data_IF_768788340172
#
_entry.id   IF_768788340172
#
_cell.length_a   1.000
_cell.length_b   1.000
_cell.length_c   1.000
_cell.angle_alpha   90.00
_cell.angle_beta   90.00
_cell.angle_gamma   90.00
#
_symmetry.space_group_name_H-M   'P 1'
#
loop_
_entity.id
_entity.type
_entity.pdbx_description
1 polymer ?
#
# COMPACT_ATOMS: atom_id res chain seq x y z
N UNK A 1 3.22 -13.82 -10.34
CA UNK A 1 2.14 -12.75 -10.19
C UNK A 1 2.10 -12.49 -11.58
N UNK A 2 2.87 -12.39 -12.59
CA UNK A 2 1.94 -11.89 -14.06
C UNK A 2 0.86 -12.81 -14.64
N UNK A 3 0.93 -14.02 -14.46
CA UNK A 3 0.36 -15.28 -15.03
C UNK A 3 -1.39 -15.13 -14.87
N UNK A 4 -1.63 -14.56 -13.57
CA UNK A 4 -2.65 -14.67 -13.02
C UNK A 4 -3.58 -13.39 -13.93
N UNK A 5 -2.65 -12.01 -13.65
CA UNK A 5 -3.31 -10.99 -14.32
C UNK A 5 -3.91 -10.92 -16.08
N UNK A 6 -2.93 -11.69 -16.81
CA UNK A 6 -2.97 -12.65 -18.10
C UNK A 6 -4.24 -13.45 -18.19
N UNK A 7 -4.20 -14.47 -17.32
CA UNK A 7 -5.65 -15.21 -17.18
C UNK A 7 -6.55 -13.77 -16.63
N UNK A 8 -6.79 -13.14 -16.10
CA UNK A 8 -8.12 -12.56 -16.16
C UNK A 8 -8.23 -11.72 -17.40
N UNK A 9 -7.69 -10.80 -17.89
CA UNK A 9 -7.58 -10.00 -18.81
C UNK A 9 -7.66 -11.11 -20.02
N UNK A 10 -7.56 -12.30 -20.53
CA UNK A 10 -8.26 -13.41 -21.38
C UNK A 10 -9.49 -13.65 -21.35
N UNK A 11 -9.73 -13.72 -20.01
CA UNK A 11 -11.51 -14.06 -19.52
C UNK A 11 -12.20 -13.21 -19.73
N UNK A 12 -11.64 -12.09 -19.28
CA UNK A 12 -12.58 -10.67 -19.72
C UNK A 12 -12.51 -10.39 -21.09
N UNK A 13 -11.96 -10.60 -21.87
CA UNK A 13 -11.55 -10.17 -23.45
C UNK A 13 -12.72 -11.11 -24.00
N UNK A 14 -12.87 -12.94 -23.77
CA UNK A 14 -13.34 -13.70 -23.90
C UNK A 14 -14.93 -13.72 -23.74
N UNK A 15 -15.36 -13.40 -22.61
CA UNK A 15 -16.79 -12.95 -22.55
C UNK A 15 -17.55 -11.48 -22.74
N UNK A 16 -16.38 -10.83 -22.67
CA UNK A 16 -17.11 -9.29 -23.95
C UNK A 16 -17.35 -9.70 -25.24
N UNK A 17 -16.10 -10.50 -25.94
CA UNK A 17 -16.56 -11.44 -27.20
C UNK A 17 -17.60 -11.88 -27.41
N UNK A 18 -17.67 -12.91 -26.55
CA UNK A 18 -18.84 -14.22 -27.02
C UNK A 18 -20.54 -13.35 -26.34
N UNK A 19 -19.94 -11.64 -25.63
CA UNK A 19 -21.82 -11.48 -24.61
C UNK A 19 -22.04 -10.09 -26.11
N UNK A 20 -21.43 -9.82 -27.57
CA UNK A 20 -21.60 -8.96 -28.07
C UNK A 20 -22.19 -9.59 -29.14
N UNK A 21 -22.23 -10.73 -29.36
CA UNK A 21 -23.09 -11.85 -30.45
C UNK A 21 -24.18 -12.40 -30.01
N UNK A 22 -24.66 -12.02 -28.88
CA UNK A 22 -26.17 -12.44 -28.66
C UNK A 22 -26.46 -10.97 -27.69
N UNK A 23 -27.94 -10.35 -27.87
CA UNK A 23 -28.20 -9.23 -27.48
C UNK A 23 -29.49 -9.50 -26.21
N UNK A 24 -29.11 -11.06 -26.03
CA UNK A 24 -30.32 -11.55 -24.26
C UNK A 24 -29.26 -11.86 -23.23
N UNK A 25 -28.02 -11.17 -23.85
CA UNK A 25 -26.55 -11.61 -22.99
C UNK A 25 -26.30 -10.09 -21.59
N UNK A 26 -27.36 -9.02 -21.65
CA UNK A 26 -26.94 -7.69 -21.27
C UNK A 26 -26.33 -7.62 -20.07
N UNK A 27 -26.51 -8.90 -19.09
CA UNK A 27 -26.14 -9.14 -17.83
C UNK A 27 -24.89 -9.58 -18.20
N UNK A 28 -23.95 -10.56 -19.04
CA UNK A 28 -22.75 -10.78 -19.24
C UNK A 28 -21.91 -9.72 -19.47
N UNK A 29 -22.70 -8.48 -20.58
CA UNK A 29 -22.06 -7.67 -20.60
C UNK A 29 -21.35 -6.80 -19.57
N UNK A 30 -22.66 -6.67 -18.33
CA UNK A 30 -22.45 -6.05 -16.61
C UNK A 30 -21.26 -6.79 -16.26
N UNK A 31 -21.48 -8.17 -16.16
CA UNK A 31 -20.65 -9.22 -14.95
C UNK A 31 -19.14 -8.83 -16.39
N UNK A 32 -19.14 -8.90 -17.50
CA UNK A 32 -17.34 -8.63 -18.19
C UNK A 32 -17.02 -7.43 -17.41
N UNK A 33 -17.55 -6.33 -17.83
CA UNK A 33 -17.10 -4.91 -17.51
C UNK A 33 -16.84 -5.28 -15.95
N UNK A 34 -17.39 -5.41 -15.07
CA UNK A 34 -16.86 -5.27 -13.66
C UNK A 34 -15.70 -6.26 -13.37
N UNK A 35 -15.85 -7.53 -14.38
CA UNK A 35 -14.42 -8.04 -14.29
C UNK A 35 -12.95 -7.47 -14.55
N UNK A 36 -13.27 -6.98 -15.96
CA UNK A 36 -12.97 -6.22 -16.29
C UNK A 36 -12.27 -4.39 -15.83
N UNK A 37 -12.92 -4.14 -14.73
CA UNK A 37 -12.52 -2.88 -13.76
C UNK A 37 -11.55 -3.26 -12.84
N UNK A 38 -11.81 -4.75 -12.15
CA UNK A 38 -11.57 -5.53 -11.24
C UNK A 38 -9.87 -5.50 -12.13
N UNK A 39 -10.02 -6.22 -12.83
CA UNK A 39 -8.33 -6.46 -13.62
C UNK A 39 -7.73 -5.19 -13.46
N UNK A 40 -8.41 -3.86 -14.26
CA UNK A 40 -7.60 -3.03 -14.51
C UNK A 40 -7.35 -2.44 -13.12
N UNK A 41 -7.96 -2.02 -11.90
CA UNK A 41 -7.81 -2.05 -10.63
C UNK A 41 -7.05 -2.92 -9.99
N UNK A 42 -6.34 -3.94 -10.18
CA UNK A 42 -5.44 -4.69 -9.90
C UNK A 42 -4.16 -4.41 -11.01
N UNK A 43 -4.15 -4.07 -11.84
CA UNK A 43 -3.32 -3.95 -12.89
C UNK A 43 -2.77 -2.72 -12.10
N UNK A 44 -3.28 -1.30 -12.21
CA UNK A 44 -3.02 -0.40 -12.18
C UNK A 44 -2.25 -0.27 -10.53
N UNK A 45 -3.34 -0.70 -9.72
CA UNK A 45 -2.87 -1.13 -8.22
C UNK A 45 -1.60 -2.18 -8.10
N UNK A 46 -1.15 -2.27 -8.85
CA UNK A 46 0.64 -2.84 -8.71
C UNK A 46 1.46 -1.79 -8.09
N UNK A 47 0.91 -0.93 -7.41
CA UNK A 47 1.49 -0.50 -6.47
C UNK A 47 1.08 -1.30 -5.55
N UNK A 48 2.30 -1.57 -4.72
CA UNK A 48 2.29 -2.59 -3.38
C UNK A 48 0.98 -2.85 -2.30
N UNK A 49 0.08 -2.88 -2.74
CA UNK A 49 -1.03 -2.68 -1.24
C UNK A 49 -0.41 -3.43 -0.85
N UNK A 50 0.10 -3.42 0.65
CA UNK A 50 0.50 -4.21 1.61
C UNK A 50 -1.22 -4.79 1.82
N UNK A 51 -1.25 -6.29 1.81
CA UNK A 51 -2.24 -6.61 2.30
C UNK A 51 -2.81 -6.37 3.70
N UNK A 52 -4.05 -5.99 3.68
CA UNK A 52 -4.59 -5.31 5.00
C UNK A 52 -4.51 -6.87 5.51
N UNK A 53 -4.05 -7.56 6.26
CA UNK A 53 -4.63 -8.51 7.51
C UNK A 53 -4.11 -7.81 8.80
N UNK A 54 -5.20 -6.99 8.85
CA UNK A 54 -5.24 -6.63 10.30
C UNK A 54 -5.77 -7.82 11.56
N UNK A 55 -4.92 -7.68 12.38
CA UNK A 55 -3.83 -6.67 13.27
C UNK A 55 -2.67 -7.28 14.02
N UNK A 56 -1.57 -7.48 13.60
CA UNK A 56 -0.70 -7.51 14.28
C UNK A 56 0.48 -6.08 13.88
N UNK A 57 0.22 -5.28 13.90
CA UNK A 57 1.33 -3.92 14.19
C UNK A 57 3.03 -4.64 13.68
N UNK A 58 3.33 -4.90 12.65
CA UNK A 58 4.70 -4.75 12.91
C UNK A 58 4.97 -3.11 13.18
N UNK A 59 5.63 -2.86 14.39
CA UNK A 59 5.87 -1.94 14.82
C UNK A 59 6.92 -1.44 13.84
N UNK A 60 6.17 0.00 12.93
CA UNK A 60 6.93 0.82 12.72
C UNK A 60 8.23 0.53 13.73
N UNK A 61 9.37 0.19 12.96
CA UNK A 61 10.58 0.87 13.70
C UNK A 61 10.45 2.80 13.13
N UNK A 62 10.08 2.89 13.98
CA UNK A 62 10.08 4.62 13.95
C UNK A 62 11.65 4.41 14.21
N UNK A 63 12.36 5.30 13.24
CA UNK A 63 13.53 5.88 13.96
C UNK A 63 13.32 7.13 14.15
N UNK A 64 13.09 6.99 15.20
CA UNK A 64 13.09 8.31 16.33
C UNK A 64 13.81 7.97 17.04
N UNK A 65 15.25 8.13 16.70
CA UNK A 65 16.52 7.86 17.18
C UNK A 65 17.07 9.02 17.08
N UNK A 66 16.12 10.34 16.30
CA UNK A 66 16.68 11.52 16.14
C UNK A 66 17.27 12.49 16.70
N UNK A 67 16.49 12.93 18.07
CA UNK A 67 16.91 13.38 19.12
C UNK A 67 16.65 13.60 20.01
N UNK A 68 17.05 13.76 21.35
CA UNK A 68 16.50 13.74 22.99
C UNK A 68 16.59 15.10 23.55
N UNK A 69 15.67 15.56 24.16
CA UNK A 69 15.44 16.67 24.77
C UNK A 69 15.91 16.79 26.06
N UNK A 70 16.94 17.91 26.57
CA UNK A 70 17.45 18.25 27.86
C UNK A 70 16.73 18.58 28.73
N UNK A 71 16.76 17.59 30.14
CA UNK A 71 15.43 18.05 30.85
C UNK A 71 16.29 19.26 31.83
N UNK A 72 17.41 20.33 31.28
CA UNK A 72 17.61 21.37 31.86
C UNK A 72 17.13 22.98 30.97
N UNK A 73 17.80 22.42 29.95
CA UNK A 73 17.38 23.56 29.09
C UNK A 73 16.69 23.61 27.95
N UNK A 74 15.99 22.24 27.88
CA UNK A 74 15.21 21.80 26.92
C UNK A 74 15.05 21.90 25.19
N UNK A 75 16.94 22.37 25.05
CA UNK A 75 17.21 22.25 23.91
C UNK A 75 17.28 20.42 23.10
N UNK A 76 17.27 20.59 21.94
CA UNK A 76 17.62 19.14 21.53
C UNK A 76 19.20 18.63 20.87
N UNK A 77 19.39 17.75 21.25
CA UNK A 77 20.81 16.45 21.66
C UNK A 77 20.72 16.02 20.46
N UNK A 78 21.88 14.69 20.40
CA UNK A 78 21.83 13.99 19.79
C UNK A 78 22.08 12.69 20.76
N UNK A 79 21.07 11.67 20.60
CA UNK A 79 20.70 10.74 21.67
C UNK A 79 22.47 10.01 22.41
N UNK A 80 23.22 10.14 21.48
CA UNK A 80 24.62 9.52 21.33
C UNK A 80 25.30 10.53 22.61
N UNK A 81 25.12 11.87 22.84
CA UNK A 81 25.92 12.64 23.38
C UNK A 81 25.73 12.66 25.03
N UNK A 82 26.74 12.68 26.19
CA UNK A 82 26.27 12.80 27.64
C UNK A 82 26.15 14.06 27.92
N UNK A 83 26.67 15.07 27.36
CA UNK A 83 26.61 15.99 28.15
C UNK A 83 25.33 17.14 26.77
N UNK A 84 25.35 18.23 27.15
CA UNK A 84 24.02 18.77 26.64
C UNK A 84 25.01 20.07 26.47
N UNK A 85 24.91 20.32 24.93
CA UNK A 85 25.54 21.53 23.91
C UNK A 85 25.35 22.72 24.72
N UNK A 86 24.34 22.77 25.37
CA UNK A 86 23.72 24.67 25.29
C UNK A 86 24.27 24.50 26.63
N UNK A 87 23.70 23.49 27.96
CA UNK A 87 23.80 23.35 29.28
C UNK A 87 24.93 22.78 29.92
N UNK A 88 25.71 22.63 29.10
CA UNK A 88 26.66 21.71 29.30
C UNK A 88 26.51 20.63 31.05
N UNK A 89 25.34 20.57 31.23
CA UNK A 89 24.73 19.41 32.12
C UNK A 89 24.59 17.90 31.06
N UNK A 90 24.37 17.21 32.33
CA UNK A 90 24.18 15.61 31.80
C UNK A 90 22.70 15.54 31.19
N UNK A 91 22.77 15.09 29.64
CA UNK A 91 21.44 15.30 29.26
C UNK A 91 20.62 14.24 29.67
#
# INVERSE_FOLDING_TARGET
>A
MKLHALVYIVVGLAVTIISAFNDQLTLFVAVGIVFMFIGIIKFIGNKPVKELDTPRSPREVSSDNKYVKCSHCKAWNHPHIKFCHHCHRRI
#
